data_IF_667383449594
#
_entry.id   IF_667383449594
#
_cell.length_a   1.000
_cell.length_b   1.000
_cell.length_c   1.000
_cell.angle_alpha   90.00
_cell.angle_beta   90.00
_cell.angle_gamma   90.00
#
_symmetry.space_group_name_H-M   'P 1'
#
loop_
_entity.id
_entity.type
_entity.pdbx_description
1 polymer ?
#
# COMPACT_ATOMS: atom_id res chain seq x y z
N UNK A 1 -4.15 -15.72 -1.85
CA UNK A 1 -3.26 -15.32 -0.81
C UNK A 1 -4.06 -14.07 -0.72
N UNK A 2 -4.48 -14.31 0.62
CA UNK A 2 -5.99 -13.72 1.75
C UNK A 2 -5.38 -12.36 2.37
N UNK A 3 -6.13 -11.35 1.98
CA UNK A 3 -5.99 -10.06 3.20
C UNK A 3 -6.15 -10.40 4.97
N UNK A 4 -6.57 -11.60 5.34
CA UNK A 4 -6.15 -12.31 6.32
C UNK A 4 -4.96 -12.60 6.55
N UNK A 5 -4.53 -13.15 5.57
CA UNK A 5 -2.98 -14.17 5.76
C UNK A 5 -1.83 -12.85 5.91
N UNK A 6 -1.89 -12.13 5.12
CA UNK A 6 -1.40 -10.48 5.26
C UNK A 6 -1.70 -10.55 6.73
N UNK A 7 -2.10 -10.03 7.23
CA UNK A 7 -2.96 -9.67 8.80
C UNK A 7 -1.96 -10.15 9.68
N UNK A 8 -2.31 -11.71 9.71
CA UNK A 8 -1.41 -12.80 10.27
C UNK A 8 -0.24 -12.79 10.35
N UNK A 9 0.64 -12.77 9.12
CA UNK A 9 1.73 -12.63 9.01
C UNK A 9 2.75 -11.27 9.32
N UNK A 10 1.82 -10.33 9.53
CA UNK A 10 2.12 -8.65 10.11
C UNK A 10 1.98 -9.11 11.50
N UNK A 11 1.18 -9.95 12.68
CA UNK A 11 0.57 -10.09 13.97
C UNK A 11 1.74 -10.55 14.41
N UNK A 12 2.25 -11.61 13.40
CA UNK A 12 3.41 -12.45 13.81
C UNK A 12 5.17 -11.99 14.09
N UNK A 13 4.98 -10.86 12.89
CA UNK A 13 6.48 -10.38 12.73
C UNK A 13 6.33 -9.09 13.78
N UNK A 14 5.21 -8.56 14.12
CA UNK A 14 5.40 -7.42 15.12
C UNK A 14 5.24 -7.82 16.30
N UNK A 15 4.90 -8.60 16.57
CA UNK A 15 4.73 -9.13 17.88
C UNK A 15 3.24 -8.76 18.69
N UNK A 16 2.31 -8.77 17.66
CA UNK A 16 0.99 -8.68 18.25
C UNK A 16 -0.16 -9.88 18.62
N UNK A 17 -0.23 -10.76 19.43
CA UNK A 17 -0.23 -11.47 19.91
C UNK A 17 -1.24 -11.55 21.08
N UNK A 18 -2.73 -11.67 21.24
CA UNK A 18 -3.66 -11.88 22.57
C UNK A 18 -3.09 -12.39 23.34
N UNK A 19 -3.41 -12.49 24.26
CA UNK A 19 -3.57 -13.88 25.24
C UNK A 19 -3.76 -15.15 24.73
N UNK A 20 -2.89 -16.08 24.73
CA UNK A 20 -3.12 -17.37 24.36
C UNK A 20 -2.78 -17.36 22.78
N UNK A 21 -2.02 -16.48 22.11
CA UNK A 21 -0.93 -16.59 20.87
C UNK A 21 -1.94 -16.68 19.61
N UNK A 22 -3.29 -15.75 19.72
CA UNK A 22 -4.29 -15.50 18.79
C UNK A 22 -3.71 -13.76 18.07
N UNK A 23 -4.09 -13.70 16.63
CA UNK A 23 -3.05 -12.65 16.24
C UNK A 23 -4.05 -11.22 15.97
N UNK A 24 -4.25 -10.31 16.93
CA UNK A 24 -4.96 -9.36 16.39
C UNK A 24 -4.71 -8.42 15.10
N UNK A 25 -5.91 -9.05 14.50
CA UNK A 25 -5.77 -8.48 13.16
C UNK A 25 -6.47 -7.07 13.36
N UNK A 26 -7.59 -6.34 14.43
CA UNK A 26 -7.74 -5.25 14.21
C UNK A 26 -6.23 -4.13 14.60
N UNK A 27 -5.53 -4.28 15.40
CA UNK A 27 -4.33 -3.33 16.02
C UNK A 27 -3.29 -3.30 14.29
N UNK A 28 -3.36 -5.26 13.78
CA UNK A 28 -2.46 -4.82 12.70
C UNK A 28 -3.16 -4.53 11.52
N UNK A 29 -4.95 -3.90 11.42
CA UNK A 29 -5.28 -3.35 10.29
C UNK A 29 -4.94 -1.77 10.44
N UNK A 30 -4.99 -0.88 11.83
CA UNK A 30 -4.96 -0.12 12.47
C UNK A 30 -3.51 0.42 11.85
N UNK A 31 -2.26 -0.35 12.44
CA UNK A 31 -0.91 0.02 12.00
C UNK A 31 -0.59 0.34 10.93
N UNK A 32 -1.14 -0.61 9.27
CA UNK A 32 -1.59 -0.58 8.15
C UNK A 32 -1.93 0.69 7.94
N UNK A 33 -2.80 1.58 8.33
CA UNK A 33 -3.45 2.37 7.92
C UNK A 33 -2.62 4.01 8.46
N UNK A 34 -2.58 3.34 9.65
CA UNK A 34 -1.25 4.72 9.97
C UNK A 34 -0.36 5.11 9.21
N UNK A 35 0.73 3.48 8.88
CA UNK A 35 1.67 3.59 7.72
C UNK A 35 1.64 3.87 6.61
N UNK A 36 0.84 3.39 5.71
CA UNK A 36 -0.15 4.66 4.83
C UNK A 36 -0.23 5.67 4.83
N UNK A 37 -0.81 6.06 5.99
CA UNK A 37 -1.28 7.99 6.23
C UNK A 37 0.02 8.59 6.53
N UNK A 38 0.91 7.98 6.95
CA UNK A 38 2.54 8.81 7.44
C UNK A 38 3.42 8.31 6.04
N UNK A 39 3.05 7.76 5.25
CA UNK A 39 3.54 7.76 3.95
C UNK A 39 5.24 6.78 3.87
N UNK A 40 5.22 5.85 5.10
CA UNK A 40 6.07 5.24 5.48
C UNK A 40 5.92 3.78 4.73
N UNK A 41 4.54 3.59 3.81
CA UNK A 41 4.22 2.33 3.23
C UNK A 41 4.37 3.16 1.66
N UNK A 42 5.23 3.28 0.91
CA UNK A 42 5.19 3.83 -0.39
C UNK A 42 4.08 2.89 -1.04
N UNK A 43 3.63 4.74 -1.99
CA UNK A 43 2.46 3.90 -3.04
C UNK A 43 3.00 4.80 -4.17
N UNK A 44 2.64 4.20 -5.27
CA UNK A 44 2.82 5.02 -6.57
C UNK A 44 1.57 5.19 -6.96
N UNK A 45 1.04 6.77 -7.41
CA UNK A 45 -0.25 6.90 -8.48
C UNK A 45 0.44 7.73 -9.67
N UNK A 46 0.53 6.82 -10.74
CA UNK A 46 1.10 7.47 -12.02
C UNK A 46 0.06 9.30 -12.11
N UNK A 47 0.53 10.18 -12.26
CA UNK A 47 -0.16 10.93 -12.68
C UNK A 47 -1.22 11.02 -14.00
N UNK A 48 -2.00 11.17 -13.65
CA UNK A 48 -3.42 10.97 -14.92
C UNK A 48 -2.43 11.70 -16.16
N UNK A 49 -2.38 10.90 -17.42
CA UNK A 49 -2.06 10.78 -18.76
C UNK A 49 -2.67 12.21 -19.02
N UNK A 50 -1.30 13.52 -19.12
CA UNK A 50 -2.13 14.42 -20.43
C UNK A 50 -2.34 13.91 -21.57
N UNK A 51 -3.86 13.67 -22.10
CA UNK A 51 -3.80 13.63 -23.17
C UNK A 51 -3.77 14.70 -24.28
N UNK A 52 -2.43 14.84 -24.17
CA UNK A 52 -1.79 16.15 -25.14
C UNK A 52 -0.95 15.94 -25.65
N UNK A 53 -0.09 14.97 -25.87
CA UNK A 53 0.66 14.61 -27.15
C UNK A 53 0.43 14.22 -28.09
N UNK A 54 -0.13 15.43 -28.95
CA UNK A 54 -0.11 15.36 -30.30
C UNK A 54 1.65 15.13 -30.83
N UNK A 55 1.43 14.65 -31.07
CA UNK A 55 3.01 14.23 -32.18
C UNK A 55 2.88 15.49 -33.39
N UNK A 56 3.73 16.50 -32.77
CA UNK A 56 4.17 17.48 -33.41
C UNK A 56 4.39 17.46 -34.74
N UNK A 57 4.15 16.77 -35.63
CA UNK A 57 4.93 16.67 -36.99
C UNK A 57 5.76 17.70 -37.36
N UNK A 58 6.22 17.49 -37.08
CA UNK A 58 8.29 18.51 -37.62
C UNK A 58 8.17 18.82 -39.12
N UNK A 59 7.02 19.39 -40.07
CA UNK A 59 7.59 19.47 -40.92
C UNK A 59 9.00 20.64 -41.06
N UNK A 60 10.36 19.77 -41.97
CA UNK A 60 11.17 20.47 -42.07
C UNK A 60 11.24 20.76 -43.02
N UNK A 61 10.92 22.27 -43.83
CA UNK A 61 11.06 22.16 -45.35
C UNK A 61 12.39 22.10 -45.75
#
# INVERSE_FOLDING_TARGET
>A
VDQEDFLIQLCKTSGLLLKGVEPDMTSAAEMVLHDWRRGRVPFYVAPPKQENEQPSTANFG
#
